data_IF_715623428483
#
_entry.id   IF_715623428483
#
_cell.length_a   1.000
_cell.length_b   1.000
_cell.length_c   1.000
_cell.angle_alpha   90.00
_cell.angle_beta   90.00
_cell.angle_gamma   90.00
#
_symmetry.space_group_name_H-M   'P 1'
#
loop_
_entity.id
_entity.type
_entity.pdbx_description
1 polymer ?
#
# COMPACT_ATOMS: atom_id res chain seq x y z
N UNK A 1 -24.04 6.82 -33.60
CA UNK A 1 -24.03 5.66 -32.60
C UNK A 1 -22.41 5.83 -32.38
N UNK A 2 -22.51 5.84 -31.05
CA UNK A 2 -21.26 5.88 -29.99
C UNK A 2 -21.26 4.22 -29.79
N UNK A 3 -20.08 3.69 -30.23
CA UNK A 3 -19.45 2.16 -29.75
C UNK A 3 -18.15 2.88 -28.90
N UNK A 4 -18.20 2.83 -27.78
CA UNK A 4 -17.35 3.17 -26.90
C UNK A 4 -16.41 2.21 -26.46
N UNK A 5 -15.82 1.17 -26.95
CA UNK A 5 -15.32 -0.30 -26.53
C UNK A 5 -13.89 -0.20 -25.75
N UNK A 6 -14.34 -0.02 -24.24
CA UNK A 6 -13.47 -1.04 -23.21
C UNK A 6 -12.03 -0.66 -23.45
N UNK A 7 -11.55 0.75 -23.00
CA UNK A 7 -10.19 0.63 -22.41
C UNK A 7 -10.34 -0.17 -21.17
N UNK A 8 -10.37 -1.28 -21.12
CA UNK A 8 -9.94 -2.25 -19.81
C UNK A 8 -8.87 -2.88 -19.92
N UNK A 9 -8.08 -2.72 -20.21
CA UNK A 9 -6.58 -3.12 -20.30
C UNK A 9 -5.81 -2.36 -19.33
N UNK A 10 -5.22 -3.26 -18.52
CA UNK A 10 -3.95 -2.89 -17.42
C UNK A 10 -3.98 -1.30 -18.18
N UNK A 11 -3.73 -0.52 -16.80
CA UNK A 11 -3.22 0.87 -17.24
C UNK A 11 -2.27 0.99 -17.81
N UNK A 12 -1.46 1.91 -18.72
CA UNK A 12 -0.23 1.53 -19.35
C UNK A 12 0.99 1.80 -18.36
N UNK A 13 0.91 2.48 -16.92
CA UNK A 13 1.65 2.79 -16.06
C UNK A 13 1.48 1.90 -14.68
N UNK A 14 0.65 1.14 -15.13
CA UNK A 14 0.66 -0.39 -13.90
C UNK A 14 1.99 -1.20 -14.36
N UNK A 15 2.35 -1.06 -15.37
CA UNK A 15 3.57 -1.55 -15.65
C UNK A 15 5.45 -1.61 -14.99
N UNK A 16 5.27 0.47 -14.94
CA UNK A 16 6.13 0.55 -14.19
C UNK A 16 6.10 0.67 -12.41
N UNK A 17 4.86 1.03 -12.73
CA UNK A 17 4.05 1.30 -11.54
C UNK A 17 4.25 -0.07 -10.24
N UNK A 18 4.05 -1.38 -10.77
CA UNK A 18 4.04 -2.54 -10.06
C UNK A 18 5.28 -3.36 -10.77
N UNK A 19 6.11 -2.72 -11.30
CA UNK A 19 7.76 -3.55 -12.24
C UNK A 19 8.13 -3.89 -10.38
N UNK A 20 8.91 -4.68 -10.95
CA UNK A 20 9.61 -5.71 -9.77
C UNK A 20 10.72 -4.29 -8.65
N UNK A 21 11.12 -3.57 -9.26
CA UNK A 21 11.99 -2.88 -8.60
C UNK A 21 10.82 -2.38 -7.35
N UNK A 22 9.65 -2.22 -7.56
CA UNK A 22 8.54 -1.10 -6.91
C UNK A 22 7.97 -2.03 -6.17
N UNK A 23 7.56 -3.51 -6.53
CA UNK A 23 6.66 -4.54 -5.44
C UNK A 23 8.02 -4.87 -4.03
N UNK A 24 8.72 -5.31 -3.73
CA UNK A 24 9.58 -4.42 -2.53
C UNK A 24 8.97 -3.64 -1.22
N UNK A 25 8.84 -2.23 -2.25
CA UNK A 25 8.68 -1.62 -1.48
C UNK A 25 6.84 -1.72 -1.06
N UNK A 26 6.16 -1.92 -2.15
CA UNK A 26 4.49 -2.79 -2.08
C UNK A 26 4.38 -3.22 -0.96
N UNK A 27 5.50 -4.08 -0.75
CA UNK A 27 5.05 -5.04 -0.04
C UNK A 27 5.26 -4.96 1.39
N UNK A 28 6.81 -4.19 1.61
CA UNK A 28 6.79 -3.74 3.23
C UNK A 28 5.49 -2.61 3.60
N UNK A 29 5.24 -1.74 2.74
CA UNK A 29 4.44 -0.60 3.17
C UNK A 29 3.02 -1.45 2.93
N UNK A 30 2.64 -2.67 2.84
CA UNK A 30 1.59 -3.72 2.84
C UNK A 30 1.41 -4.09 4.06
N UNK A 31 2.67 -4.73 4.92
CA UNK A 31 2.77 -4.82 6.16
C UNK A 31 2.97 -3.98 7.05
N UNK A 32 2.70 -2.97 6.55
CA UNK A 32 2.94 -1.64 7.35
C UNK A 32 1.29 -0.97 7.98
N UNK A 33 1.03 -1.04 6.50
CA UNK A 33 -0.34 -0.76 6.48
C UNK A 33 -1.29 -1.45 7.26
N UNK A 34 -1.37 -3.19 6.95
CA UNK A 34 -1.78 -3.99 7.90
C UNK A 34 -1.56 -3.75 9.17
N UNK A 35 -0.61 -3.77 9.84
CA UNK A 35 -0.27 -3.57 10.87
C UNK A 35 -0.41 -2.11 11.87
N UNK A 36 -0.39 -1.01 11.32
CA UNK A 36 -1.32 -0.22 12.04
C UNK A 36 -2.68 -0.19 12.31
N UNK A 37 -3.37 -0.95 11.03
CA UNK A 37 -4.64 -1.61 11.09
C UNK A 37 -5.35 -2.36 12.28
N UNK A 38 -4.68 -3.33 12.55
CA UNK A 38 -4.06 -4.48 13.25
C UNK A 38 -4.50 -3.13 15.18
N UNK A 39 -4.19 -2.47 15.06
CA UNK A 39 -3.65 -1.15 16.14
C UNK A 39 -4.64 -0.74 16.25
N UNK A 40 -5.75 -0.22 15.36
CA UNK A 40 -7.39 0.57 15.92
C UNK A 40 -6.93 1.38 14.81
N UNK A 41 -6.01 1.81 14.16
CA UNK A 41 -5.47 3.02 13.31
C UNK A 41 -6.65 2.98 12.20
N UNK A 42 -7.36 4.53 11.90
CA UNK A 42 -8.51 3.86 11.07
C UNK A 42 -8.00 4.29 9.43
N UNK A 43 -7.73 2.98 8.60
CA UNK A 43 -7.42 3.08 7.24
C UNK A 43 -6.88 4.25 6.28
N UNK A 44 -7.71 5.36 6.75
CA UNK A 44 -7.30 6.70 5.54
C UNK A 44 -5.74 7.70 6.62
N UNK A 45 -5.87 7.28 7.75
CA UNK A 45 -4.17 7.48 8.35
C UNK A 45 -3.15 6.92 8.01
N UNK A 46 -3.05 5.60 8.56
CA UNK A 46 -1.84 4.74 7.66
C UNK A 46 -1.68 4.51 6.67
N UNK A 47 -2.66 4.39 5.70
CA UNK A 47 -2.43 4.79 4.11
C UNK A 47 -2.01 5.84 3.32
N UNK A 48 -1.69 7.11 3.74
CA UNK A 48 -1.63 8.44 4.15
C UNK A 48 -0.30 8.50 4.28
N UNK A 49 -0.07 7.82 5.51
CA UNK A 49 1.90 7.69 5.71
C UNK A 49 2.32 6.75 5.22
N UNK A 50 1.98 5.35 4.50
CA UNK A 50 2.98 4.51 3.93
C UNK A 50 3.08 5.22 2.37
N UNK A 51 1.97 6.39 2.04
CA UNK A 51 1.96 6.46 0.73
C UNK A 51 2.42 7.60 -0.04
N UNK A 52 3.02 8.25 1.59
CA UNK A 52 3.78 9.60 1.36
C UNK A 52 5.80 9.36 1.45
N UNK A 53 5.37 8.00 2.85
CA UNK A 53 6.87 7.64 2.60
C UNK A 53 7.53 7.42 1.35
N UNK A 54 7.06 5.90 0.92
CA UNK A 54 7.36 5.51 -0.40
C UNK A 54 7.03 6.32 -1.59
N UNK A 55 6.69 7.71 -1.57
CA UNK A 55 6.31 8.35 -2.67
C UNK A 55 5.16 7.48 -3.44
N UNK A 56 4.21 6.68 -3.04
CA UNK A 56 3.28 6.38 -4.16
C UNK A 56 2.57 6.92 -4.93
N UNK A 57 2.26 6.51 -6.17
CA UNK A 57 0.77 7.25 -6.60
C UNK A 57 -0.33 6.52 -6.18
N UNK A 58 -1.20 7.11 -6.51
CA UNK A 58 -3.04 6.93 -6.44
C UNK A 58 -3.49 5.45 -6.43
N UNK A 59 -2.62 4.94 -8.16
CA UNK A 59 -2.95 3.56 -8.35
C UNK A 59 -2.25 2.59 -7.34
N UNK A 60 -1.05 2.58 -6.64
CA UNK A 60 -0.60 1.69 -5.83
C UNK A 60 -1.25 2.20 -4.25
N UNK A 61 -1.56 3.44 -3.78
CA UNK A 61 -2.71 4.07 -2.55
C UNK A 61 -3.47 2.47 -2.90
N UNK A 62 -4.81 2.75 -3.84
CA UNK A 62 -5.56 2.24 -4.20
C UNK A 62 -5.62 0.38 -3.79
N UNK A 63 -4.60 -0.18 -4.73
CA UNK A 63 -3.86 -1.32 -4.78
C UNK A 63 -3.70 -2.17 -2.90
N UNK A 64 -3.38 -0.88 -2.40
CA UNK A 64 -2.77 -1.22 -0.94
C UNK A 64 -3.98 -1.20 0.08
N UNK A 65 -5.18 -0.20 -0.56
CA UNK A 65 -6.37 0.10 0.73
C UNK A 65 -7.12 -1.17 -0.10
N UNK A 66 -7.15 -1.59 -0.81
CA UNK A 66 -7.86 -2.80 -1.71
C UNK A 66 -7.23 -4.37 -1.05
N UNK A 67 -5.78 -4.39 -0.59
CA UNK A 67 -5.33 -5.68 -0.55
C UNK A 67 -5.14 -5.77 1.20
N UNK A 68 -5.13 -4.89 1.93
CA UNK A 68 -5.64 -5.07 3.59
C UNK A 68 -6.96 -4.89 3.76
N UNK A 69 -8.11 -4.65 3.03
CA UNK A 69 -9.41 -4.98 3.10
C UNK A 69 -9.90 -6.56 2.59
N UNK A 70 -9.28 -7.07 1.58
CA UNK A 70 -9.10 -8.56 1.27
C UNK A 70 -8.39 -9.30 2.37
N UNK A 71 -6.87 -9.19 2.70
CA UNK A 71 -6.12 -9.91 3.25
C UNK A 71 -6.61 -9.46 4.92
N UNK A 72 -7.58 -9.48 5.40
CA UNK A 72 -8.11 -9.19 6.81
C UNK A 72 -7.78 -11.25 7.46
N UNK A 73 -7.89 -12.03 6.52
CA UNK A 73 -7.93 -13.41 7.47
C UNK A 73 -6.37 -14.24 7.02
N UNK A 74 -5.57 -13.28 7.03
CA UNK A 74 -3.73 -13.99 7.24
C UNK A 74 -3.08 -13.51 8.19
N UNK A 75 -2.90 -14.19 9.40
CA UNK A 75 -1.67 -14.59 10.35
C UNK A 75 -0.91 -13.58 10.94
N UNK A 76 -1.05 -12.50 11.99
CA UNK A 76 -0.48 -11.98 12.20
C UNK A 76 0.71 -12.10 13.30
N UNK A 77 1.83 -13.14 12.63
CA UNK A 77 2.94 -13.36 13.42
C UNK A 77 4.60 -12.77 12.71
N UNK A 78 4.80 -11.61 12.61
CA UNK A 78 6.25 -11.06 13.17
C UNK A 78 6.48 -10.10 12.90
N UNK A 79 7.29 -9.50 13.85
CA UNK A 79 8.51 -8.11 14.40
C UNK A 79 8.01 -7.16 14.26
N UNK A 80 7.85 -6.71 15.58
CA UNK A 80 6.84 -5.36 16.01
C UNK A 80 7.23 -4.49 17.01
N UNK A 81 8.69 -4.19 17.53
CA UNK A 81 9.62 -3.62 17.97
C UNK A 81 10.45 -2.32 17.71
N UNK A 82 10.77 -2.96 16.67
CA UNK A 82 11.76 -2.34 15.98
C UNK A 82 11.93 -0.80 14.76
N UNK A 83 10.26 -1.34 14.48
CA UNK A 83 9.61 -0.70 13.20
C UNK A 83 9.19 1.04 13.65
N UNK A 84 8.48 0.96 14.78
CA UNK A 84 8.34 2.51 15.58
C UNK A 84 9.11 3.44 15.63
N UNK A 85 10.55 2.86 16.13
CA UNK A 85 11.32 3.83 16.40
C UNK A 85 12.09 4.74 15.15
N UNK A 86 12.29 3.82 14.05
CA UNK A 86 12.47 4.01 12.75
C UNK A 86 11.63 5.13 12.15
N UNK A 87 10.43 5.01 12.25
CA UNK A 87 9.23 5.67 11.81
C UNK A 87 9.05 7.36 12.32
N UNK A 88 9.25 7.41 13.51
CA UNK A 88 9.75 7.99 14.33
C UNK A 88 10.76 9.01 14.40
N UNK A 89 12.12 8.77 13.85
CA UNK A 89 13.34 9.39 13.70
C UNK A 89 12.98 9.93 12.13
N UNK A 90 12.15 9.07 11.36
CA UNK A 90 12.62 10.06 9.30
C UNK A 90 11.14 11.16 9.67
N UNK A 91 11.74 11.82 10.54
CA UNK A 91 11.02 13.03 10.69
C UNK A 91 10.99 14.49 9.68
N UNK A 92 10.47 14.95 8.78
CA UNK A 92 10.77 16.26 8.72
C UNK A 92 12.20 16.52 7.06
#
# INVERSE_FOLDING_TARGET
MSDSRSNRGPHPKDAELFAPNQIAGIRSALHDFAWLLSRGYACNSPLKLVGDRDQFRARQRIALNRAACGDQEVDQEVDQELWMIDLAEAGI
#
